data_IF_044292192606
#
_entry.id   IF_044292192606
#
_cell.length_a   1.000
_cell.length_b   1.000
_cell.length_c   1.000
_cell.angle_alpha   90.00
_cell.angle_beta   90.00
_cell.angle_gamma   90.00
#
_symmetry.space_group_name_H-M   'P 1'
#
loop_
_entity.id
_entity.type
_entity.pdbx_description
1 polymer ?
#
# COMPACT_ATOMS: atom_id res chain seq x y z
N UNK A 1 -6.06 13.39 -16.23
CA UNK A 1 -5.59 12.60 -16.17
C UNK A 1 -3.89 12.36 -16.45
N UNK A 2 -3.51 12.91 -15.06
CA UNK A 2 -2.04 12.72 -15.34
C UNK A 2 -1.23 11.31 -14.85
N UNK A 3 -1.14 10.47 -16.16
CA UNK A 3 0.19 9.19 -15.73
C UNK A 3 -0.15 8.58 -14.14
N UNK A 4 -0.64 7.42 -14.43
CA UNK A 4 -0.66 6.35 -13.51
C UNK A 4 0.86 5.83 -13.21
N UNK A 5 0.81 5.98 -11.75
CA UNK A 5 1.76 5.24 -11.21
C UNK A 5 0.70 4.31 -10.48
N UNK A 6 1.37 2.85 -10.95
CA UNK A 6 0.91 1.47 -10.32
C UNK A 6 1.02 1.32 -8.51
N UNK A 7 -0.05 1.75 -7.73
CA UNK A 7 0.31 1.28 -6.44
C UNK A 7 -0.64 0.19 -5.73
N UNK A 8 -0.40 -1.02 -5.56
CA UNK A 8 -1.21 -1.62 -4.79
C UNK A 8 -0.67 -1.91 -2.99
N UNK A 9 -2.11 -1.67 -2.47
CA UNK A 9 -1.94 -2.21 -1.20
C UNK A 9 -1.73 -3.82 -0.67
N UNK A 10 -0.49 -4.19 0.07
CA UNK A 10 0.02 -5.34 0.59
C UNK A 10 -0.38 -4.73 1.96
N UNK A 11 -0.46 -6.31 2.57
CA UNK A 11 -0.65 -6.62 3.83
C UNK A 11 0.84 -7.32 4.76
N UNK A 12 1.33 -6.23 5.47
CA UNK A 12 2.69 -6.69 6.58
C UNK A 12 2.03 -7.45 7.63
N UNK A 13 2.91 -8.74 7.62
CA UNK A 13 1.85 -9.93 8.25
C UNK A 13 3.17 -10.60 9.26
N UNK A 14 3.56 -10.85 10.53
CA UNK A 14 4.15 -11.13 11.05
C UNK A 14 4.45 -12.66 11.07
N UNK A 15 5.46 -13.04 10.23
CA UNK A 15 5.55 -14.45 9.99
C UNK A 15 6.47 -15.21 11.60
N UNK A 16 5.66 -15.43 12.41
CA UNK A 16 5.93 -15.56 13.89
C UNK A 16 4.78 -17.25 14.89
N UNK A 17 4.98 -18.17 14.41
CA UNK A 17 4.84 -19.29 15.57
C UNK A 17 3.53 -19.05 16.08
N UNK A 18 2.47 -20.14 14.90
CA UNK A 18 1.55 -20.45 15.56
C UNK A 18 -0.11 -19.87 15.25
N UNK A 19 -0.19 -19.07 14.47
CA UNK A 19 -0.57 -18.23 13.72
C UNK A 19 -0.84 -18.88 12.36
N UNK A 20 -2.26 -19.04 12.00
CA UNK A 20 -2.55 -19.74 10.90
C UNK A 20 -2.04 -18.49 9.41
N UNK A 21 -0.76 -18.74 8.19
CA UNK A 21 -0.71 -17.78 8.09
C UNK A 21 -1.56 -17.15 6.86
N UNK A 22 -1.61 -16.00 6.87
CA UNK A 22 -3.07 -15.56 5.58
C UNK A 22 -2.31 -15.40 4.16
N UNK A 23 -3.56 -16.16 3.47
CA UNK A 23 -2.97 -16.66 1.61
C UNK A 23 -3.66 -16.04 1.24
N UNK A 24 -4.50 -16.13 1.70
CA UNK A 24 -5.96 -15.29 0.77
C UNK A 24 -6.51 -14.09 1.09
N UNK A 25 -7.64 -13.12 0.70
CA UNK A 25 -8.30 -12.35 1.32
C UNK A 25 -9.36 -12.72 2.18
N UNK A 26 -9.74 -14.04 2.15
CA UNK A 26 -10.96 -14.77 3.23
C UNK A 26 -10.35 -15.19 4.43
N UNK A 27 -8.83 -15.25 4.47
CA UNK A 27 -8.78 -15.56 5.56
C UNK A 27 -8.62 -14.31 6.86
N UNK A 28 -8.56 -13.07 6.32
CA UNK A 28 -8.69 -11.49 6.87
C UNK A 28 -10.05 -11.70 7.57
N UNK A 29 -11.21 -12.60 7.90
CA UNK A 29 -12.63 -12.67 8.41
C UNK A 29 -12.06 -12.49 9.76
N UNK A 30 -12.74 -11.63 10.86
CA UNK A 30 -12.07 -11.88 11.95
C UNK A 30 -10.84 -11.44 12.56
N UNK A 31 -10.26 -10.69 11.38
CA UNK A 31 -8.89 -10.57 11.60
C UNK A 31 -8.92 -8.84 12.37
N UNK A 32 -8.05 -7.94 12.88
CA UNK A 32 -7.76 -6.88 13.19
C UNK A 32 -6.39 -6.23 12.50
N UNK A 33 -7.01 -5.16 11.81
CA UNK A 33 -5.98 -4.60 10.75
C UNK A 33 -5.58 -3.45 11.35
N UNK A 34 -4.66 -2.81 11.47
CA UNK A 34 -3.73 -1.49 11.48
C UNK A 34 -3.61 -0.58 10.73
N UNK A 35 -3.97 0.09 10.15
CA UNK A 35 -3.49 1.38 9.29
C UNK A 35 -3.13 2.50 9.85
N UNK A 36 -2.55 3.93 9.12
CA UNK A 36 -2.45 4.90 9.69
C UNK A 36 -3.55 5.63 9.25
N UNK A 37 -3.77 6.44 10.07
CA UNK A 37 -5.36 7.73 10.29
C UNK A 37 -5.23 8.23 8.99
N UNK A 38 -6.45 8.41 8.43
CA UNK A 38 -6.60 8.68 6.81
C UNK A 38 -6.61 7.79 5.81
N UNK A 39 -5.67 6.96 5.85
CA UNK A 39 -5.52 5.96 4.89
C UNK A 39 -6.69 5.53 4.02
N UNK A 40 -6.14 5.79 2.48
CA UNK A 40 -7.19 5.14 1.49
C UNK A 40 -7.62 3.75 1.82
N UNK A 41 -6.96 3.01 2.26
CA UNK A 41 -6.68 1.45 2.59
C UNK A 41 -8.34 1.06 3.39
N UNK A 42 -9.08 2.36 4.49
CA UNK A 42 -9.79 2.39 4.74
C UNK A 42 -11.19 1.70 4.22
N UNK A 43 -11.41 2.60 3.04
CA UNK A 43 -12.22 2.07 2.61
C UNK A 43 -12.60 0.93 1.79
N UNK A 44 -11.44 0.34 1.40
CA UNK A 44 -11.09 -1.13 0.72
C UNK A 44 -11.34 -1.81 1.59
N UNK A 45 -11.09 -1.72 2.81
CA UNK A 45 -11.24 -2.70 4.00
C UNK A 45 -12.37 -2.97 4.14
N UNK A 46 -12.79 -2.01 3.78
CA UNK A 46 -14.71 -2.31 4.48
C UNK A 46 -15.35 -2.44 3.20
N UNK A 47 -15.31 -2.38 2.10
CA UNK A 47 -15.46 -2.91 0.86
C UNK A 47 -15.26 -4.56 0.85
N UNK A 48 -14.16 -4.90 0.99
CA UNK A 48 -13.42 -6.49 1.77
C UNK A 48 -14.47 -6.88 2.38
N UNK A 49 -14.75 -6.88 3.80
CA UNK A 49 -15.17 -7.22 4.52
C UNK A 49 -16.79 -7.60 3.86
N UNK A 50 -17.67 -6.61 3.52
CA UNK A 50 -19.11 -6.83 2.23
C UNK A 50 -18.49 -8.28 1.59
N UNK A 51 -17.81 -7.92 0.70
CA UNK A 51 -17.42 -8.77 -0.34
C UNK A 51 -17.06 -10.29 0.23
N UNK A 52 -16.21 -10.46 1.14
CA UNK A 52 -16.26 -11.81 1.81
C UNK A 52 -17.03 -12.70 2.47
N UNK A 53 -18.57 -11.49 3.13
CA UNK A 53 -19.51 -11.79 3.76
C UNK A 53 -19.26 -12.09 5.43
N UNK A 54 -18.11 -11.20 5.78
CA UNK A 54 -17.65 -11.55 7.42
C UNK A 54 -17.25 -9.91 7.44
N UNK A 55 -16.88 -9.85 8.86
CA UNK A 55 -16.16 -8.49 9.54
C UNK A 55 -14.69 -8.46 9.43
N UNK A 56 -14.36 -7.45 8.97
CA UNK A 56 -12.48 -7.20 9.51
C UNK A 56 -12.68 -5.88 10.21
N UNK A 57 -12.05 -5.92 11.46
CA UNK A 57 -12.17 -4.83 12.28
C UNK A 57 -10.57 -4.34 11.48
N UNK A 58 -11.66 -3.15 11.71
CA UNK A 58 -10.07 -1.96 11.10
C UNK A 58 -9.55 -0.80 12.25
N UNK A 59 -8.25 -0.79 12.94
CA UNK A 59 -7.98 0.42 13.88
C UNK A 59 -7.17 1.33 13.04
N UNK A 60 -7.83 2.47 13.26
CA UNK A 60 -7.14 3.49 12.71
C UNK A 60 -5.96 3.88 14.00
N UNK A 61 -4.81 4.26 13.38
CA UNK A 61 -3.90 4.96 14.42
C UNK A 61 -3.24 6.25 13.93
N UNK A 62 -3.61 6.83 15.41
CA UNK A 62 -3.40 8.70 15.13
C UNK A 62 -1.69 9.00 15.14
N UNK A 63 -0.89 8.17 15.52
CA UNK A 63 0.47 8.67 16.08
C UNK A 63 1.55 8.12 14.95
N UNK A 64 1.25 6.79 14.10
CA UNK A 64 2.34 5.86 13.89
C UNK A 64 1.99 5.63 12.02
N UNK A 65 2.94 6.15 11.75
CA UNK A 65 3.25 5.80 9.92
C UNK A 65 3.33 4.83 9.73
N UNK A 66 3.18 4.27 8.34
CA UNK A 66 2.63 2.69 7.80
C UNK A 66 4.26 2.17 8.14
N UNK A 67 5.27 2.76 8.55
CA UNK A 67 6.61 2.29 8.90
C UNK A 67 7.25 1.63 9.76
N UNK A 68 6.26 2.89 10.80
CA UNK A 68 6.10 2.54 12.64
C UNK A 68 5.30 1.31 12.71
N UNK A 69 4.27 1.07 12.05
CA UNK A 69 3.19 0.18 11.94
C UNK A 69 3.91 -1.26 11.49
N UNK A 70 4.78 -1.37 10.29
CA UNK A 70 5.71 -2.40 10.01
C UNK A 70 6.62 -2.66 11.35
N UNK A 71 7.33 -1.63 11.46
CA UNK A 71 7.88 -2.37 12.90
C UNK A 71 6.94 -2.68 14.07
N UNK A 72 5.76 -2.56 14.36
CA UNK A 72 5.16 -2.98 15.25
C UNK A 72 4.84 -4.62 14.91
N UNK A 73 4.62 -4.41 13.98
CA UNK A 73 4.55 -6.22 13.37
C UNK A 73 5.48 -6.74 13.12
N UNK A 74 6.79 -6.45 13.20
CA UNK A 74 7.66 -7.63 13.40
C UNK A 74 8.23 -7.36 14.75
N UNK A 75 8.05 -6.65 15.99
CA UNK A 75 8.19 -6.93 17.17
C UNK A 75 7.07 -7.54 17.34
N UNK A 76 6.00 -7.88 16.77
CA UNK A 76 4.85 -8.72 17.78
C UNK A 76 3.88 -7.66 18.28
N UNK A 77 4.15 -6.64 18.41
CA UNK A 77 2.91 -5.51 19.40
C UNK A 77 1.74 -5.25 18.78
N UNK A 78 1.50 -5.67 17.03
CA UNK A 78 0.76 -6.10 16.80
C UNK A 78 0.50 -7.34 16.17
N UNK A 79 -0.37 -8.07 15.42
CA UNK A 79 -0.35 -8.78 14.58
C UNK A 79 -0.30 -8.12 12.45
N UNK A 80 -1.35 -7.54 12.19
CA UNK A 80 -1.41 -7.47 11.16
C UNK A 80 -1.15 -5.65 10.87
N UNK A 81 -0.72 -5.01 9.55
CA UNK A 81 -0.87 -3.70 9.44
C UNK A 81 -1.38 -3.90 8.29
N UNK A 82 -1.58 -2.74 7.27
CA UNK A 82 -1.84 -2.71 5.85
C UNK A 82 -1.41 -1.30 5.17
N UNK A 83 -0.41 -1.71 4.34
CA UNK A 83 0.25 -0.49 3.91
C UNK A 83 0.31 -0.78 2.53
N UNK A 84 1.48 0.48 1.79
CA UNK A 84 1.67 0.91 0.28
C UNK A 84 1.97 -0.69 -0.16
N UNK A 85 2.18 -1.50 -1.43
CA UNK A 85 3.43 -2.43 -2.03
C UNK A 85 5.01 -1.71 -2.24
N UNK A 86 5.22 -0.29 -2.08
CA UNK A 86 6.54 0.27 -2.21
C UNK A 86 7.47 0.15 -0.73
N UNK A 87 6.23 0.60 0.11
CA UNK A 87 6.95 0.67 1.28
C UNK A 87 7.04 -0.93 2.42
N UNK A 88 5.99 -1.52 1.70
CA UNK A 88 6.32 -2.92 2.43
C UNK A 88 7.69 -3.57 1.78
N UNK A 89 7.99 -3.28 0.33
CA UNK A 89 9.01 -4.49 0.03
C UNK A 89 10.38 -3.80 0.42
N UNK A 90 10.38 -2.25 0.75
CA UNK A 90 11.14 -0.98 0.89
C UNK A 90 11.73 -1.94 2.31
N UNK A 91 10.74 -1.77 3.54
CA UNK A 91 11.24 -2.02 4.94
C UNK A 91 11.14 -3.73 4.62
N UNK A 92 10.57 -4.35 4.02
CA UNK A 92 11.20 -6.51 4.56
C UNK A 92 12.35 -6.17 4.33
N UNK A 93 13.23 -5.17 3.28
CA UNK A 93 14.26 -5.62 3.41
C UNK A 93 15.08 -5.31 4.27
N UNK A 94 14.76 -4.60 5.66
CA UNK A 94 15.61 -4.23 6.49
C UNK A 94 14.72 -5.09 7.97
N UNK A 95 13.64 -5.61 7.28
CA UNK A 95 12.89 -6.69 8.39
C UNK A 95 12.21 -7.90 7.81
N UNK A 96 12.94 -8.97 7.90
CA UNK A 96 13.16 -10.31 7.04
C UNK A 96 11.88 -10.78 7.47
N UNK A 97 11.77 -10.82 8.97
CA UNK A 97 10.51 -11.38 9.63
C UNK A 97 9.02 -11.12 9.18
N UNK A 98 9.42 -10.20 8.77
CA UNK A 98 7.47 -9.63 7.93
C UNK A 98 7.47 -10.29 6.91
N UNK A 99 6.04 -10.84 6.73
CA UNK A 99 5.80 -11.66 5.44
C UNK A 99 4.56 -10.31 5.07
N UNK A 100 4.64 -10.51 3.52
CA UNK A 100 4.39 -8.50 2.52
C UNK A 100 3.52 -9.86 1.24
N UNK A 101 3.44 -10.82 1.48
CA UNK A 101 2.65 -11.90 0.33
C UNK A 101 0.93 -11.58 0.02
N UNK A 102 0.43 -10.98 1.05
CA UNK A 102 -0.98 -11.00 0.62
C UNK A 102 -1.63 -10.07 -0.16
N UNK A 103 -1.95 -9.67 -1.26
CA UNK A 103 -2.41 -8.27 -1.31
C UNK A 103 -4.08 -8.16 -0.63
N UNK A 104 -3.84 -7.31 -0.68
CA UNK A 104 -5.43 -6.86 0.14
C UNK A 104 -6.43 -5.82 -1.19
N UNK A 105 -5.37 -5.31 -1.94
CA UNK A 105 -6.59 -4.53 -3.23
C UNK A 105 -5.45 -4.92 -4.85
N UNK A 106 -6.21 -4.51 -5.55
CA UNK A 106 -5.80 -4.57 -6.78
C UNK A 106 -4.82 -3.38 -6.82
N UNK A 107 -3.96 -3.91 -7.92
CA UNK A 107 -3.14 -2.64 -7.98
C UNK A 107 -3.81 -0.87 -8.63
N UNK A 108 -3.73 0.00 -7.86
CA UNK A 108 -4.58 0.85 -8.34
C UNK A 108 -3.65 1.93 -9.05
N UNK A 109 -4.65 2.52 -10.18
CA UNK A 109 -3.61 3.75 -10.16
C UNK A 109 -3.54 5.06 -9.80
N UNK A 110 -2.91 5.54 -9.47
CA UNK A 110 -2.65 6.76 -8.82
C UNK A 110 -2.35 7.35 -9.79
N UNK A 111 -2.73 9.54 -9.60
CA UNK A 111 -2.66 10.21 -11.38
C UNK A 111 -2.66 11.51 -9.96
N UNK A 112 -1.37 12.56 -10.55
CA UNK A 112 -1.78 13.61 -10.26
C UNK A 112 -2.92 14.41 -10.66
N UNK A 113 -3.19 15.60 -9.92
CA UNK A 113 -3.93 16.64 -10.29
C UNK A 113 -3.82 17.75 -10.25
N UNK A 114 -3.99 18.50 -11.04
CA UNK A 114 -3.73 19.99 -10.96
C UNK A 114 -5.44 20.72 -10.87
N UNK A 115 -5.42 22.18 -10.32
CA UNK A 115 -6.22 22.98 -10.78
C UNK A 115 -6.82 22.81 -11.65
N UNK A 116 -8.56 22.64 -12.04
CA UNK A 116 -8.98 22.66 -13.50
C UNK A 116 -9.36 23.55 -14.35
N UNK A 117 -8.86 24.95 -13.63
CA UNK A 117 -8.41 26.19 -14.21
C UNK A 117 -6.77 26.21 -15.21
N UNK A 118 -6.13 25.45 -15.10
CA UNK A 118 -4.46 25.13 -15.58
C UNK A 118 -4.35 24.17 -16.58
N UNK A 119 -5.42 24.01 -17.82
CA UNK A 119 -5.06 23.34 -18.87
C UNK A 119 -3.85 23.25 -19.45
N UNK A 120 -3.39 24.27 -19.47
CA UNK A 120 -1.85 24.31 -20.13
C UNK A 120 -0.73 24.06 -19.45
N UNK A 121 -1.27 23.75 -18.22
CA UNK A 121 -0.11 22.89 -16.88
C UNK A 121 -0.49 21.58 -16.71
N UNK A 122 -1.55 21.01 -17.52
CA UNK A 122 -1.57 19.59 -17.43
C UNK A 122 -1.32 18.74 -18.48
N UNK A 123 -1.37 20.14 -19.70
CA UNK A 123 -1.00 19.71 -20.90
C UNK A 123 0.64 19.34 -21.31
N UNK A 124 1.57 20.61 -20.00
CA UNK A 124 3.24 20.27 -20.65
C UNK A 124 3.72 19.11 -19.50
N UNK A 125 2.81 19.08 -18.36
CA UNK A 125 3.13 17.81 -17.37
C UNK A 125 3.12 16.89 -17.63
N UNK A 126 1.96 16.57 -18.91
CA UNK A 126 1.93 15.07 -19.25
C UNK A 126 2.95 15.00 -20.51
N UNK A 127 3.19 16.12 -21.34
CA UNK A 127 4.19 15.90 -22.52
C UNK A 127 5.60 15.43 -21.42
N UNK A 128 5.47 16.22 -20.46
CA UNK A 128 7.29 16.10 -20.13
C UNK A 128 7.20 14.49 -19.43
N UNK A 129 5.81 13.80 -18.58
CA UNK A 129 6.26 12.82 -18.15
C UNK A 129 5.86 11.80 -19.25
N UNK A 130 5.57 12.00 -20.65
CA UNK A 130 6.16 11.20 -21.89
C UNK A 130 7.23 10.83 -21.95
N UNK A 131 7.81 12.30 -22.33
CA UNK A 131 9.30 12.39 -22.28
C UNK A 131 10.39 11.94 -21.37
N UNK A 132 9.54 11.74 -20.30
CA UNK A 132 10.49 11.02 -18.70
C UNK A 132 10.65 9.54 -19.01
N UNK A 133 9.42 9.22 -19.42
CA UNK A 133 9.06 7.59 -19.87
C UNK A 133 10.01 7.20 -21.12
N UNK A 134 9.89 7.76 -22.32
CA UNK A 134 10.47 7.60 -23.82
C UNK A 134 11.84 7.48 -23.35
N UNK A 135 12.38 8.69 -22.75
CA UNK A 135 13.54 8.50 -22.33
C UNK A 135 13.98 6.99 -21.58
N UNK A 136 13.60 6.51 -20.55
CA UNK A 136 13.80 5.54 -19.57
C UNK A 136 14.59 6.02 -18.32
N UNK A 137 14.57 7.53 -18.52
CA UNK A 137 14.57 8.11 -16.99
C UNK A 137 13.88 8.21 -15.95
N UNK A 138 12.16 8.03 -16.45
CA UNK A 138 11.56 7.51 -14.85
C UNK A 138 11.92 5.85 -14.65
N UNK A 139 12.26 4.50 -15.18
CA UNK A 139 13.05 3.57 -15.22
C UNK A 139 14.11 3.61 -14.36
N UNK A 140 15.24 4.49 -14.07
CA UNK A 140 16.28 5.21 -13.85
C UNK A 140 16.18 5.53 -12.12
N UNK A 141 15.27 6.97 -12.20
CA UNK A 141 14.27 6.94 -11.08
C UNK A 141 14.13 5.42 -10.03
N UNK A 142 13.30 5.37 -10.82
CA UNK A 142 12.34 3.72 -9.97
C UNK A 142 13.14 3.15 -9.48
N UNK A 143 14.28 2.63 -10.63
CA UNK A 143 15.11 1.86 -9.81
C UNK A 143 16.04 2.10 -8.45
N UNK A 144 16.31 3.27 -8.58
CA UNK A 144 17.13 4.43 -7.21
C UNK A 144 16.04 4.06 -6.39
N UNK A 145 15.55 4.37 -6.24
CA UNK A 145 14.38 4.80 -5.24
C UNK A 145 13.69 3.50 -4.32
N UNK A 146 13.30 2.28 -5.37
CA UNK A 146 12.58 1.31 -5.08
C UNK A 146 12.97 0.10 -5.24
N UNK A 147 14.11 -0.36 -5.96
CA UNK A 147 15.45 -1.75 -6.29
C UNK A 147 16.38 -1.50 -5.38
#
# INVERSE_FOLDING_TARGET
EISECLVGSEMCIRDSNGQAPIRNQLDLAQKTLYIPKDSPALLRLQNLGHEIGDTIYVVEDELYSTEQLMIMVAKGDIDYAVCDQQIARMTQKKLPEVDILTDVSFTQLQSWAVRKDSPVLLDSLNSWLQQIKDSGLYDQIYKRYYK
#
